data_IF_491104321382
#
_entry.id   IF_491104321382
#
_cell.length_a   1.000
_cell.length_b   1.000
_cell.length_c   1.000
_cell.angle_alpha   90.00
_cell.angle_beta   90.00
_cell.angle_gamma   90.00
#
_symmetry.space_group_name_H-M   'P 1'
#
loop_
_entity.id
_entity.type
_entity.pdbx_description
1 polymer ?
#
# COMPACT_ATOMS: atom_id res chain seq x y z
N UNK A 1 1.92 2.81 36.29
CA UNK A 1 2.12 1.95 35.16
C UNK A 1 0.08 2.18 34.98
N UNK A 2 -0.28 3.21 33.78
CA UNK A 2 -1.66 3.40 33.59
C UNK A 2 -1.88 2.55 32.88
N UNK A 3 -2.73 1.49 32.93
CA UNK A 3 -3.36 0.39 32.44
C UNK A 3 -4.51 1.41 31.63
N UNK A 4 -4.91 1.80 30.36
CA UNK A 4 -5.75 1.80 29.33
C UNK A 4 -6.58 0.51 28.90
N UNK A 5 -7.93 0.55 29.71
CA UNK A 5 -8.39 -0.67 29.06
C UNK A 5 -8.99 -0.01 27.36
N UNK A 6 -8.97 -1.12 26.31
CA UNK A 6 -9.55 -0.58 24.92
C UNK A 6 -10.73 -1.84 24.88
N UNK A 7 -11.49 -1.25 24.82
CA UNK A 7 -13.13 -1.75 24.35
C UNK A 7 -13.59 -1.85 23.34
N UNK A 8 -13.83 -2.87 22.27
CA UNK A 8 -14.28 -2.66 20.65
C UNK A 8 -15.67 -2.29 20.50
N UNK A 9 -15.68 -1.17 19.66
CA UNK A 9 -16.99 -0.45 19.65
C UNK A 9 -17.62 -0.41 18.46
N UNK A 10 -17.54 -1.73 17.55
CA UNK A 10 -18.18 -1.62 15.76
C UNK A 10 -18.53 -0.82 15.41
N UNK A 11 -20.19 -0.43 15.80
CA UNK A 11 -20.91 0.50 15.69
C UNK A 11 -20.64 2.00 15.78
N UNK A 12 -19.64 2.21 16.61
CA UNK A 12 -19.57 3.92 16.95
C UNK A 12 -18.35 4.01 16.06
N UNK A 13 -17.49 2.80 15.75
CA UNK A 13 -16.14 3.39 15.22
C UNK A 13 -16.54 2.93 13.67
N UNK A 14 -17.38 2.86 13.24
CA UNK A 14 -18.18 3.06 12.06
C UNK A 14 -18.72 4.27 11.77
N UNK A 15 -19.30 4.80 12.60
CA UNK A 15 -20.30 5.78 12.44
C UNK A 15 -19.17 7.12 12.48
N UNK A 16 -18.67 6.56 13.08
CA UNK A 16 -17.61 7.90 13.65
C UNK A 16 -16.55 8.05 12.19
N UNK A 17 -16.30 6.82 11.45
CA UNK A 17 -15.82 6.97 10.34
C UNK A 17 -16.30 7.45 9.09
N UNK A 18 -17.54 7.48 8.63
CA UNK A 18 -18.36 7.83 7.78
C UNK A 18 -18.74 9.28 8.08
N UNK A 19 -18.26 9.53 9.83
CA UNK A 19 -18.37 11.30 9.86
C UNK A 19 -17.16 11.82 9.65
N UNK A 20 -16.03 10.87 9.35
CA UNK A 20 -14.40 11.49 9.09
C UNK A 20 -13.95 12.03 10.45
N UNK A 21 -14.63 11.40 11.75
CA UNK A 21 -14.23 11.52 13.09
C UNK A 21 -13.13 10.67 13.27
N UNK A 22 -12.06 10.62 12.61
CA UNK A 22 -10.94 9.65 13.17
C UNK A 22 -9.40 10.03 13.63
N UNK A 23 -8.86 9.91 14.30
CA UNK A 23 -7.53 10.38 14.66
C UNK A 23 -6.23 9.77 13.90
N UNK A 24 -6.68 8.41 13.86
CA UNK A 24 -5.48 7.53 12.41
C UNK A 24 -6.06 6.31 12.51
N UNK A 25 -5.46 5.64 11.75
CA UNK A 25 -5.67 4.32 11.04
C UNK A 25 -4.45 3.70 10.84
N UNK A 26 -4.45 2.14 11.34
CA UNK A 26 -3.34 1.63 11.44
C UNK A 26 -3.87 0.41 11.26
N UNK A 27 -3.02 -0.41 10.64
CA UNK A 27 -3.39 -2.29 10.45
C UNK A 27 -2.42 -3.28 11.26
N UNK A 28 -3.29 -4.17 12.14
CA UNK A 28 -3.30 -4.84 12.95
C UNK A 28 -2.03 -5.77 12.72
N UNK A 29 -2.17 -6.17 11.16
CA UNK A 29 -1.57 -7.25 10.81
C UNK A 29 -1.63 -7.33 9.36
N UNK A 30 0.04 -7.97 8.84
CA UNK A 30 0.02 -7.97 7.44
C UNK A 30 -1.32 -8.84 6.32
N UNK A 31 -2.05 -10.24 7.46
CA UNK A 31 -3.44 -10.46 6.88
C UNK A 31 -4.78 -9.66 6.40
N UNK A 32 -4.31 -8.61 7.51
CA UNK A 32 -5.56 -7.41 7.55
C UNK A 32 -5.31 -6.62 6.46
N UNK A 33 -3.82 -6.24 5.86
CA UNK A 33 -3.86 -5.27 4.79
C UNK A 33 -4.16 -5.89 3.40
N UNK A 34 -3.64 -7.18 3.37
CA UNK A 34 -3.69 -7.60 2.37
C UNK A 34 -5.31 -7.97 2.23
N UNK A 35 -6.25 -8.33 2.81
CA UNK A 35 -7.54 -8.40 2.61
C UNK A 35 -8.32 -7.02 2.42
N UNK A 36 -7.53 -6.26 3.05
CA UNK A 36 -7.84 -4.55 2.56
C UNK A 36 -7.77 -4.16 1.56
N UNK A 37 -6.68 -4.39 0.87
CA UNK A 37 -5.71 -4.06 -0.47
C UNK A 37 -6.99 -4.96 -1.30
N UNK A 38 -6.91 -6.49 -1.88
CA UNK A 38 -7.90 -7.15 -2.07
C UNK A 38 -9.04 -6.40 -2.10
N UNK A 39 -9.77 -6.39 -1.30
CA UNK A 39 -11.36 -5.67 -1.29
C UNK A 39 -11.22 -4.23 -2.32
N UNK A 40 -10.30 -3.34 -2.06
CA UNK A 40 -10.06 -2.36 -2.28
C UNK A 40 -10.11 -2.61 -4.59
N UNK A 41 -9.07 -3.70 -4.64
CA UNK A 41 -9.02 -3.92 -6.40
C UNK A 41 -10.21 -4.61 -6.77
N UNK A 42 -11.26 -5.20 -5.78
CA UNK A 42 -12.12 -6.25 -6.33
C UNK A 42 -13.20 -5.43 -6.30
N UNK A 43 -13.54 -4.06 -5.70
CA UNK A 43 -14.37 -3.09 -5.72
C UNK A 43 -14.08 -1.81 -6.82
N UNK A 44 -13.09 -2.01 -6.69
CA UNK A 44 -12.31 -0.85 -8.20
C UNK A 44 -12.08 0.49 -7.52
N UNK A 45 -12.38 0.20 -6.42
CA UNK A 45 -11.86 1.58 -5.20
C UNK A 45 -11.01 2.39 -5.51
N UNK A 46 -9.95 1.79 -6.15
CA UNK A 46 -8.48 2.90 -5.89
C UNK A 46 -8.21 3.28 -7.57
N UNK A 47 -9.02 2.89 -8.20
CA UNK A 47 -9.43 3.26 -9.47
C UNK A 47 -10.39 4.69 -9.15
N UNK A 48 -11.80 4.23 -8.73
CA UNK A 48 -12.61 5.24 -8.97
C UNK A 48 -12.21 6.45 -8.17
N UNK A 49 -11.40 6.19 -6.83
CA UNK A 49 -10.20 7.44 -6.20
C UNK A 49 -9.65 8.11 -7.57
N UNK A 50 -8.64 7.45 -8.27
CA UNK A 50 -7.93 8.25 -9.26
C UNK A 50 -8.91 8.89 -10.10
N UNK A 51 -10.01 8.72 -10.43
CA UNK A 51 -11.28 9.61 -11.66
C UNK A 51 -11.33 10.41 -10.68
N UNK A 52 -11.69 10.31 -9.57
CA UNK A 52 -12.30 11.28 -8.83
C UNK A 52 -11.14 12.48 -8.47
N UNK A 53 -9.73 12.47 -8.32
CA UNK A 53 -8.65 12.91 -7.44
C UNK A 53 -8.09 13.54 -8.89
N UNK A 54 -8.48 13.93 -9.69
CA UNK A 54 -7.36 14.48 -10.96
C UNK A 54 -5.79 15.33 -10.64
N UNK A 55 -4.95 15.34 -11.08
CA UNK A 55 -3.86 16.25 -11.29
C UNK A 55 -2.90 16.60 -12.00
N UNK A 56 -2.63 17.50 -11.53
CA UNK A 56 -1.46 18.04 -12.95
C UNK A 56 -0.97 17.40 -13.28
N UNK A 57 -0.51 16.21 -13.20
CA UNK A 57 0.85 15.95 -13.05
C UNK A 57 0.38 14.81 -14.65
N UNK A 58 1.31 15.32 -15.63
CA UNK A 58 1.36 14.24 -17.22
C UNK A 58 1.90 12.64 -16.78
N UNK A 59 2.99 13.11 -16.48
CA UNK A 59 3.55 11.37 -16.35
C UNK A 59 2.44 10.60 -15.70
N UNK A 60 2.58 9.08 -16.95
CA UNK A 60 1.52 8.32 -16.07
C UNK A 60 2.55 6.80 -16.21
N UNK A 61 3.29 6.87 -16.27
CA UNK A 61 4.19 5.73 -16.28
C UNK A 61 4.15 4.89 -15.09
N UNK A 62 3.56 4.80 -14.10
CA UNK A 62 2.98 4.32 -12.83
C UNK A 62 1.43 4.52 -12.98
N UNK A 63 0.66 3.63 -12.82
CA UNK A 63 -1.07 3.81 -12.89
C UNK A 63 -1.13 4.79 -11.49
N UNK A 64 -2.16 5.96 -11.74
CA UNK A 64 -2.31 6.80 -10.10
C UNK A 64 -3.01 5.69 -9.31
N UNK A 65 -3.79 4.99 -9.48
CA UNK A 65 -5.19 4.10 -8.70
C UNK A 65 -3.75 3.55 -7.66
N UNK A 66 -2.64 2.70 -8.34
CA UNK A 66 -0.94 2.40 -7.85
C UNK A 66 -0.51 3.16 -6.31
N UNK A 67 -0.05 4.36 -7.03
CA UNK A 67 0.30 5.57 -6.30
C UNK A 67 -0.26 5.56 -4.92
N UNK A 68 -2.01 5.81 -5.34
CA UNK A 68 -2.75 6.12 -4.02
C UNK A 68 -2.76 4.51 -3.15
N UNK A 69 -2.32 3.63 -3.74
CA UNK A 69 -2.19 2.31 -3.01
C UNK A 69 -0.95 2.30 -1.90
N UNK A 70 0.03 2.99 -2.28
CA UNK A 70 1.61 2.62 -1.86
C UNK A 70 1.11 4.05 -1.22
N UNK A 71 0.74 4.96 -1.34
CA UNK A 71 0.33 5.90 -0.38
C UNK A 71 -0.25 5.74 0.98
N UNK A 72 -1.43 4.69 0.52
CA UNK A 72 -2.27 4.29 1.66
C UNK A 72 -1.67 3.28 2.80
N UNK A 73 -1.05 2.34 2.00
CA UNK A 73 -0.17 1.44 2.60
C UNK A 73 1.09 2.13 3.50
N UNK A 74 1.35 3.21 3.13
CA UNK A 74 2.83 3.94 4.07
C UNK A 74 2.40 4.48 4.91
N UNK A 75 0.28 5.15 4.94
CA UNK A 75 -0.27 5.81 5.87
C UNK A 75 -0.75 4.84 6.86
N UNK A 76 -1.42 3.77 6.89
CA UNK A 76 -1.55 2.52 7.17
C UNK A 76 -0.39 1.64 8.26
N UNK A 77 0.79 1.89 7.60
CA UNK A 77 2.14 1.53 8.55
C UNK A 77 2.69 2.78 9.57
N UNK A 78 1.80 3.80 9.44
CA UNK A 78 2.36 5.34 10.08
C UNK A 78 3.31 6.36 9.55
N UNK A 79 3.86 5.25 8.64
CA UNK A 79 4.98 6.15 8.16
C UNK A 79 4.47 7.38 7.02
N UNK A 80 5.74 8.49 7.19
CA UNK A 80 4.73 9.51 6.39
C UNK A 80 6.45 9.59 5.75
N UNK A 81 7.75 9.32 5.43
CA UNK A 81 8.88 9.24 4.91
C UNK A 81 8.86 8.04 3.72
N UNK A 82 8.83 8.48 2.67
CA UNK A 82 8.53 7.83 1.18
C UNK A 82 10.26 7.04 1.77
N UNK A 83 11.10 6.92 2.30
CA UNK A 83 12.37 6.28 2.40
C UNK A 83 11.69 5.10 2.77
N UNK A 84 10.77 4.97 3.74
CA UNK A 84 9.98 3.80 4.28
C UNK A 84 9.39 3.00 3.37
N UNK A 85 9.63 3.18 2.28
CA UNK A 85 8.41 2.56 0.69
C UNK A 85 9.18 1.31 0.76
N UNK A 86 10.24 1.05 0.64
CA UNK A 86 11.20 -0.29 0.31
C UNK A 86 10.54 -1.38 1.70
N UNK A 87 10.30 -1.10 2.73
CA UNK A 87 10.55 -1.48 3.86
C UNK A 87 8.86 -2.30 4.43
N UNK A 88 8.17 -0.91 3.94
CA UNK A 88 6.63 -1.17 3.85
C UNK A 88 6.32 -2.09 2.94
N UNK A 89 6.74 -2.30 1.36
CA UNK A 89 5.93 -3.09 0.43
C UNK A 89 6.72 -4.17 0.81
N UNK A 90 8.02 -4.69 1.52
CA UNK A 90 8.16 -5.68 1.55
C UNK A 90 7.15 -6.48 2.93
N UNK A 91 7.59 -5.91 3.86
CA UNK A 91 6.45 -6.42 4.70
C UNK A 91 5.02 -6.44 4.95
N UNK A 92 4.43 -5.04 4.50
CA UNK A 92 2.86 -5.22 4.51
C UNK A 92 2.26 -6.18 3.31
N UNK A 93 0.91 -6.37 3.30
CA UNK A 93 -0.03 -6.77 2.23
C UNK A 93 -0.73 -6.62 1.06
N UNK A 94 0.02 -4.97 0.68
CA UNK A 94 -0.73 -5.01 -0.94
C UNK A 94 0.55 -5.57 -1.62
N UNK A 95 1.82 -5.88 -1.62
CA UNK A 95 2.11 -6.65 -2.40
C UNK A 95 1.44 -8.04 -2.64
N UNK A 96 1.29 -8.75 -1.45
CA UNK A 96 0.45 -9.93 -1.71
C UNK A 96 -0.86 -9.62 -2.26
N UNK A 97 -1.42 -8.66 -2.61
CA UNK A 97 -2.94 -8.52 -3.32
C UNK A 97 -2.69 -8.38 -4.60
N UNK A 98 -1.15 -7.98 -4.92
CA UNK A 98 -1.92 -7.35 -6.40
C UNK A 98 -1.62 -8.75 -7.01
N UNK A 99 -1.10 -8.53 -8.44
CA UNK A 99 -1.58 -9.74 -9.19
C UNK A 99 -0.36 -10.15 -9.44
N UNK A 100 0.51 -11.69 -8.84
CA UNK A 100 1.73 -11.90 -8.69
C UNK A 100 2.34 -12.26 -10.27
N UNK A 101 1.83 -11.75 -11.65
CA UNK A 101 2.27 -11.35 -12.62
C UNK A 101 3.10 -9.90 -12.48
N UNK A 102 3.01 -8.99 -11.74
CA UNK A 102 2.76 -7.90 -11.69
C UNK A 102 4.06 -7.74 -10.26
N UNK A 103 4.04 -8.06 -9.13
CA UNK A 103 4.84 -8.63 -8.52
C UNK A 103 4.68 -10.03 -7.41
N UNK A 104 5.53 -10.54 -6.84
CA UNK A 104 5.68 -12.04 -6.08
C UNK A 104 6.54 -12.16 -5.27
N UNK A 105 6.71 -12.82 -3.86
CA UNK A 105 7.46 -12.85 -3.09
C UNK A 105 7.57 -14.07 -3.19
N UNK A 106 8.85 -14.80 -3.40
CA UNK A 106 9.61 -15.91 -3.01
C UNK A 106 10.72 -16.25 -1.98
N UNK A 107 10.43 -17.56 -1.49
CA UNK A 107 11.26 -17.86 -0.58
C UNK A 107 12.55 -18.54 -1.27
N UNK A 108 14.10 -18.23 -1.01
CA UNK A 108 14.89 -19.19 -1.72
C UNK A 108 15.15 -20.01 -0.39
N UNK A 109 15.06 -21.15 -1.21
CA UNK A 109 15.66 -22.44 -0.10
C UNK A 109 17.20 -22.52 -0.04
N UNK A 110 17.90 -21.34 -0.45
CA UNK A 110 19.09 -21.85 0.16
C UNK A 110 19.50 -20.66 1.68
N UNK A 111 19.30 -19.33 1.09
CA UNK A 111 18.88 -18.63 1.60
C UNK A 111 18.40 -18.01 3.22
N UNK A 112 17.42 -18.80 3.01
CA UNK A 112 16.25 -18.75 3.72
C UNK A 112 15.79 -17.27 3.26
N UNK A 113 16.06 -16.61 2.54
CA UNK A 113 15.69 -15.12 2.19
C UNK A 113 14.48 -14.77 1.36
N UNK A 114 13.39 -13.98 1.86
CA UNK A 114 12.55 -13.96 0.74
C UNK A 114 12.82 -12.46 -0.13
N UNK A 115 12.90 -13.02 -1.46
CA UNK A 115 13.29 -11.85 -2.42
C UNK A 115 11.71 -11.66 -3.11
N UNK A 116 11.50 -10.41 -3.45
CA UNK A 116 10.85 -9.79 -4.44
C UNK A 116 11.45 -10.05 -5.56
N UNK A 117 10.59 -10.54 -6.67
CA UNK A 117 10.39 -10.23 -8.27
C UNK A 117 9.45 -9.16 -8.55
N UNK A 118 9.80 -8.19 -9.01
CA UNK A 118 8.73 -6.86 -9.50
C UNK A 118 8.90 -6.51 -10.65
N UNK A 119 8.02 -6.52 -11.63
CA UNK A 119 8.29 -6.30 -13.12
C UNK A 119 8.40 -4.90 -13.39
N UNK A 120 7.51 -3.98 -12.59
CA UNK A 120 7.21 -2.68 -12.60
C UNK A 120 6.23 -2.59 -13.43
N UNK A 121 5.70 -1.61 -13.51
CA UNK A 121 4.82 -0.70 -14.44
C UNK A 121 5.57 -0.12 -16.11
N UNK A 122 6.37 0.28 -16.45
CA UNK A 122 7.24 0.19 -17.31
C UNK A 122 9.01 -0.18 -17.59
N UNK A 123 9.21 0.14 -18.97
CA UNK A 123 10.21 -0.90 -19.00
C UNK A 123 12.06 0.47 -19.41
N UNK A 124 11.67 1.31 -18.25
CA UNK A 124 12.62 2.35 -18.39
C UNK A 124 13.75 1.90 -17.68
N UNK A 125 14.09 1.20 -16.48
CA UNK A 125 14.71 0.93 -16.04
C UNK A 125 16.12 -0.33 -16.93
N UNK A 126 17.18 -0.23 -16.52
CA UNK A 126 17.95 -1.37 -17.25
C UNK A 126 18.41 -2.85 -16.05
N UNK A 127 17.82 -2.25 -14.91
CA UNK A 127 17.97 -3.41 -13.58
C UNK A 127 17.10 -3.89 -13.22
N UNK A 128 17.01 -4.72 -12.30
CA UNK A 128 15.30 -5.26 -11.93
C UNK A 128 15.29 -4.54 -10.90
N UNK A 129 13.40 -4.61 -11.19
CA UNK A 129 12.88 -3.26 -9.96
C UNK A 129 12.78 -4.36 -8.59
N UNK A 130 13.20 -3.68 -7.34
CA UNK A 130 13.18 -3.85 -6.23
C UNK A 130 12.44 -4.04 -5.51
N UNK A 131 11.01 -3.24 -5.47
CA UNK A 131 10.29 -2.26 -5.75
C UNK A 131 8.56 -2.26 -6.89
N UNK A 132 7.61 -2.44 -6.89
CA UNK A 132 6.99 -2.27 -7.74
C UNK A 132 6.92 -0.90 -8.46
N UNK A 133 7.35 0.09 -8.22
CA UNK A 133 8.00 1.49 -8.12
C UNK A 133 8.96 2.17 -7.45
N UNK A 134 9.58 3.29 -7.85
CA UNK A 134 10.40 3.69 -6.83
C UNK A 134 10.16 4.81 -6.13
N UNK A 135 10.07 4.97 -4.69
CA UNK A 135 9.96 5.68 -3.63
C UNK A 135 9.52 7.50 -4.11
N UNK A 136 10.91 7.57 -5.39
CA UNK A 136 10.78 9.06 -5.66
C UNK A 136 9.22 9.01 -6.54
N UNK A 137 9.05 8.02 -7.42
CA UNK A 137 7.73 8.12 -7.72
C UNK A 137 6.36 8.48 -7.00
N UNK A 138 6.41 7.72 -5.63
CA UNK A 138 5.15 7.57 -4.98
C UNK A 138 5.64 9.34 -4.04
N UNK A 139 6.55 10.03 -3.61
CA UNK A 139 6.83 11.05 -3.50
C UNK A 139 6.29 12.69 -4.07
N UNK A 140 6.88 12.26 -5.38
CA UNK A 140 6.35 13.25 -6.06
C UNK A 140 5.01 13.66 -7.16
N UNK A 141 3.74 12.49 -6.19
CA UNK A 141 2.79 12.37 -6.51
C UNK A 141 1.66 13.11 -5.78
N UNK A 142 2.12 13.25 -4.13
CA UNK A 142 2.14 14.42 -3.39
C UNK A 142 2.13 15.40 -3.68
#
# INVERSE_FOLDING_TARGET
MDLALVEPHPRRVLEAFRRGEFDGLEILGQADEQAFFELCFRERLLEALAEAMPTARKKEEVPRWFILAANLSLRLHGEHAFLAWERVVRCGGLLSALDPALASKHLDPQSGAVLLHCVGFNAKNTYDWQTPCHQDTVRKFV
#
